data_IF_833671386464
#
_entry.id   IF_833671386464
#
_cell.length_a   1.000
_cell.length_b   1.000
_cell.length_c   1.000
_cell.angle_alpha   90.00
_cell.angle_beta   90.00
_cell.angle_gamma   90.00
#
_symmetry.space_group_name_H-M   'P 1'
#
loop_
_entity.id
_entity.type
_entity.pdbx_description
1 polymer ?
#
# COMPACT_ATOMS: atom_id res chain seq x y z
N UNK A 1 -2.67 6.94 -2.25
CA UNK A 1 -3.80 5.84 -2.71
C UNK A 1 -4.34 6.34 -4.43
N UNK A 2 -4.41 7.57 -4.89
CA UNK A 2 -4.55 8.19 -6.14
C UNK A 2 -3.69 7.86 -7.19
N UNK A 3 -2.23 7.80 -6.95
CA UNK A 3 -1.30 7.03 -7.79
C UNK A 3 -2.22 5.95 -8.12
N UNK A 4 -2.26 5.11 -7.65
CA UNK A 4 -2.48 3.48 -8.01
C UNK A 4 -4.17 3.24 -8.96
N UNK A 5 -4.21 4.29 -8.39
CA UNK A 5 -5.71 4.21 -9.49
C UNK A 5 -5.77 5.05 -10.87
N UNK A 6 -4.63 6.10 -10.92
CA UNK A 6 -4.09 6.34 -11.92
C UNK A 6 -3.33 5.63 -12.76
N UNK A 7 -2.85 4.65 -12.16
CA UNK A 7 -1.88 3.92 -12.81
C UNK A 7 -2.74 3.09 -14.15
N UNK A 8 -4.19 2.40 -13.51
CA UNK A 8 -4.95 1.87 -14.03
C UNK A 8 -5.66 2.28 -15.03
N UNK A 9 -5.78 3.78 -14.78
CA UNK A 9 -6.59 4.85 -15.94
C UNK A 9 -5.84 5.21 -16.83
N UNK A 10 -4.48 5.89 -16.83
CA UNK A 10 -4.07 6.97 -17.47
C UNK A 10 -2.58 6.19 -17.67
N UNK A 11 -1.75 6.60 -18.67
CA UNK A 11 -0.53 6.10 -19.04
C UNK A 11 0.34 6.51 -17.25
N UNK A 12 1.29 5.68 -17.52
CA UNK A 12 2.63 4.82 -16.23
C UNK A 12 3.00 7.03 -16.28
N UNK A 13 3.72 7.13 -17.31
CA UNK A 13 4.44 8.64 -16.97
C UNK A 13 3.26 10.05 -16.10
N UNK A 14 1.57 10.00 -16.72
CA UNK A 14 1.14 10.53 -15.98
C UNK A 14 1.12 10.43 -14.62
N UNK A 15 0.66 9.49 -14.71
CA UNK A 15 0.95 9.05 -12.89
C UNK A 15 1.87 9.07 -12.46
N UNK A 16 3.07 9.20 -12.71
CA UNK A 16 4.12 9.89 -11.94
C UNK A 16 4.38 11.31 -12.02
N UNK A 17 4.01 12.01 -13.09
CA UNK A 17 4.05 13.33 -12.87
C UNK A 17 2.88 13.47 -11.94
N UNK A 18 1.73 13.32 -12.17
CA UNK A 18 0.68 13.24 -10.95
C UNK A 18 1.53 12.97 -9.53
N UNK A 19 1.87 12.20 -9.20
CA UNK A 19 2.78 12.06 -7.53
C UNK A 19 3.45 12.85 -7.69
N UNK A 20 4.21 13.27 -8.31
CA UNK A 20 5.38 14.03 -8.28
C UNK A 20 5.16 15.60 -8.08
N UNK A 21 3.99 16.26 -8.17
CA UNK A 21 2.92 17.02 -8.23
C UNK A 21 2.39 17.22 -6.80
N UNK A 22 2.21 15.76 -6.04
CA UNK A 22 1.55 15.57 -5.16
C UNK A 22 2.50 15.88 -3.62
N UNK A 23 3.83 15.46 -4.35
CA UNK A 23 5.05 15.53 -3.39
C UNK A 23 5.91 16.47 -3.31
N UNK A 24 5.59 17.41 -4.12
CA UNK A 24 6.05 19.05 -4.10
C UNK A 24 5.06 18.98 -2.90
N UNK A 25 3.61 19.03 -3.48
CA UNK A 25 2.65 19.97 -3.10
C UNK A 25 2.84 19.35 -0.65
N UNK A 26 3.19 18.11 -0.67
CA UNK A 26 2.94 17.47 0.80
C UNK A 26 4.30 18.48 1.61
N UNK A 27 5.58 18.45 0.08
CA UNK A 27 6.34 18.94 1.26
C UNK A 27 6.24 20.41 1.67
N UNK A 28 5.64 21.22 1.15
CA UNK A 28 5.35 22.19 1.44
C UNK A 28 4.11 23.14 2.34
N UNK A 29 3.75 21.55 2.99
CA UNK A 29 2.87 22.02 3.81
C UNK A 29 3.22 21.97 5.71
N UNK A 30 4.22 20.74 5.76
CA UNK A 30 4.29 20.82 7.31
C UNK A 30 5.60 19.29 7.89
N UNK A 31 6.27 19.77 8.49
CA UNK A 31 7.09 18.44 9.28
C UNK A 31 6.11 17.24 9.75
N UNK A 32 5.31 17.39 9.87
CA UNK A 32 4.28 15.90 10.34
C UNK A 32 3.77 15.18 9.23
N UNK A 33 4.05 15.60 7.73
CA UNK A 33 4.21 14.79 6.58
C UNK A 33 5.94 14.15 5.88
N UNK A 34 6.25 14.20 6.97
CA UNK A 34 7.54 13.32 6.57
C UNK A 34 7.62 11.90 6.32
N UNK A 35 6.56 11.16 7.04
CA UNK A 35 6.35 9.73 6.81
C UNK A 35 5.40 9.84 5.10
N UNK A 36 4.78 11.19 4.96
CA UNK A 36 4.04 10.92 3.80
C UNK A 36 4.90 10.91 2.68
N UNK A 37 5.46 11.94 2.61
CA UNK A 37 6.76 12.24 1.92
C UNK A 37 7.92 10.65 1.53
N UNK A 38 8.08 9.61 2.70
CA UNK A 38 8.92 8.56 2.58
C UNK A 38 8.46 7.21 1.97
N UNK A 39 6.63 7.48 2.08
CA UNK A 39 5.98 6.57 1.08
C UNK A 39 6.01 7.17 0.01
N UNK A 40 5.52 8.26 -0.61
CA UNK A 40 5.57 8.94 -2.24
C UNK A 40 7.14 8.40 -2.54
N UNK A 41 8.64 8.76 -1.83
CA UNK A 41 9.73 8.31 -2.79
C UNK A 41 9.47 6.62 -2.32
N UNK A 42 9.01 5.81 -1.74
CA UNK A 42 8.75 4.52 -2.01
C UNK A 42 8.31 4.19 -3.30
N UNK A 43 7.05 4.90 -3.74
CA UNK A 43 6.31 4.46 -4.78
C UNK A 43 7.09 4.95 -6.11
N UNK A 44 8.15 6.40 -5.86
CA UNK A 44 9.19 6.95 -6.87
C UNK A 44 9.83 6.13 -7.20
N UNK A 45 10.47 4.86 -6.13
CA UNK A 45 11.23 4.17 -6.39
C UNK A 45 13.03 4.60 -6.06
N UNK A 46 12.26 5.88 -5.19
CA UNK A 46 13.58 6.77 -4.57
C UNK A 46 14.34 6.33 -3.25
N UNK A 47 13.77 5.08 -2.79
CA UNK A 47 14.24 4.57 -1.83
C UNK A 47 13.62 3.54 -1.53
N UNK A 48 14.47 2.07 -1.25
CA UNK A 48 14.33 0.99 -0.97
C UNK A 48 13.47 0.29 0.07
N UNK A 49 12.77 -0.82 -0.05
CA UNK A 49 11.89 -1.28 1.27
C UNK A 49 12.68 -1.04 2.59
N UNK A 50 13.81 -1.69 1.94
CA UNK A 50 15.06 -1.91 3.73
C UNK A 50 14.93 -0.60 4.01
N UNK A 51 15.16 0.76 3.41
CA UNK A 51 14.87 2.64 4.35
C UNK A 51 14.09 2.26 4.13
N UNK A 52 12.83 2.32 4.28
CA UNK A 52 11.61 2.57 4.00
C UNK A 52 11.42 1.98 5.84
N UNK A 53 11.65 0.57 6.15
CA UNK A 53 11.55 0.20 7.38
C UNK A 53 12.70 -0.09 8.45
N UNK A 54 13.89 0.95 8.27
CA UNK A 54 14.72 1.72 8.72
C UNK A 54 13.89 2.78 9.22
N UNK A 55 13.44 2.76 8.86
CA UNK A 55 12.61 4.35 9.36
C UNK A 55 11.51 3.98 9.95
N UNK A 56 10.42 2.97 10.02
CA UNK A 56 9.69 2.37 10.61
C UNK A 56 9.83 1.85 11.92
N UNK A 57 11.03 1.57 12.25
CA UNK A 57 11.77 1.07 12.98
C UNK A 57 11.89 2.21 14.44
N UNK A 58 12.27 3.71 13.43
CA UNK A 58 12.45 4.37 14.65
C UNK A 58 11.52 4.84 15.24
N UNK A 59 10.05 4.61 15.13
CA UNK A 59 8.72 4.60 15.53
C UNK A 59 8.64 3.29 16.73
N UNK A 60 9.23 2.42 16.84
CA UNK A 60 9.05 1.53 17.25
C UNK A 60 8.40 1.89 19.22
N UNK A 61 8.43 2.53 19.49
CA UNK A 61 8.34 2.76 21.07
C UNK A 61 7.53 3.88 21.64
N UNK A 62 6.64 3.82 19.92
CA UNK A 62 5.03 4.52 20.25
C UNK A 62 4.50 3.17 19.48
N UNK A 63 3.54 2.45 19.88
CA UNK A 63 2.88 1.04 19.52
C UNK A 63 1.87 1.59 18.31
N UNK A 64 1.24 2.41 18.37
CA UNK A 64 -0.07 2.85 18.02
C UNK A 64 0.35 3.48 16.51
N UNK A 65 1.14 4.54 16.67
CA UNK A 65 2.10 4.90 15.17
C UNK A 65 3.13 4.01 14.68
N UNK A 66 3.74 3.19 15.24
CA UNK A 66 4.52 1.99 14.84
C UNK A 66 3.59 1.07 13.97
N UNK A 67 2.46 0.68 14.17
CA UNK A 67 1.03 -0.25 13.64
C UNK A 67 0.60 0.47 12.39
N UNK A 68 0.73 1.66 12.56
CA UNK A 68 0.07 2.55 11.62
C UNK A 68 0.78 2.36 10.64
N UNK A 69 1.95 3.07 10.34
CA UNK A 69 3.23 2.93 9.32
C UNK A 69 3.81 1.88 8.75
N UNK A 70 2.99 0.37 10.07
CA UNK A 70 3.09 -0.43 9.03
C UNK A 70 2.23 -0.84 8.26
N UNK A 71 1.05 -0.60 8.45
CA UNK A 71 -0.58 -0.72 7.89
C UNK A 71 0.08 0.06 6.15
N UNK A 72 0.39 1.23 6.51
CA UNK A 72 0.55 1.99 4.99
C UNK A 72 1.29 1.75 4.43
N UNK A 73 2.78 1.21 4.94
CA UNK A 73 3.87 0.41 4.28
C UNK A 73 3.46 -0.93 3.47
N UNK A 74 2.79 -1.74 4.47
CA UNK A 74 2.99 -3.22 3.52
C UNK A 74 1.44 -3.06 2.48
N UNK A 75 0.42 -1.72 2.74
CA UNK A 75 0.04 -1.98 1.88
C UNK A 75 0.37 -1.44 0.35
N UNK A 76 0.73 -0.09 0.55
CA UNK A 76 1.88 0.56 -0.76
C UNK A 76 2.78 -0.55 -1.27
N UNK A 77 3.76 -1.08 -0.74
CA UNK A 77 4.45 -1.84 -1.21
C UNK A 77 3.98 -3.29 -2.11
N UNK A 78 2.70 -3.65 -1.59
CA UNK A 78 1.66 -4.76 -2.19
C UNK A 78 1.11 -4.20 -3.12
N UNK A 79 1.12 -3.36 -3.52
CA UNK A 79 0.37 -2.40 -4.39
C UNK A 79 1.51 -2.20 -5.56
N UNK A 80 2.51 -1.79 -5.07
CA UNK A 80 4.25 -1.73 -6.25
C UNK A 80 4.61 -3.22 -6.71
N UNK A 81 4.02 -4.32 -5.64
CA UNK A 81 4.50 -5.59 -6.36
C UNK A 81 3.35 -6.47 -7.59
N UNK A 82 2.10 -5.89 -6.93
CA UNK A 82 1.20 -6.07 -8.23
C UNK A 82 1.81 -5.38 -9.33
N UNK A 83 1.99 -4.09 -9.45
CA UNK A 83 2.11 -3.43 -10.61
C UNK A 83 3.37 -4.09 -11.08
N UNK A 84 4.29 -4.92 -10.52
CA UNK A 84 5.15 -6.15 -10.93
C UNK A 84 4.52 -6.82 -11.13
N UNK A 85 3.43 -7.67 -11.40
CA UNK A 85 3.14 -8.68 -11.83
C UNK A 85 3.49 -9.81 -10.70
N UNK A 86 3.81 -9.40 -9.67
CA UNK A 86 4.14 -10.55 -8.85
C UNK A 86 3.38 -10.66 -7.43
N UNK A 87 2.16 -10.93 -8.10
CA UNK A 87 0.41 -11.47 -7.05
C UNK A 87 0.44 -12.26 -6.13
N UNK A 88 0.89 -13.22 -6.03
CA UNK A 88 1.03 -13.99 -5.01
C UNK A 88 2.16 -13.12 -3.51
N UNK A 89 3.45 -12.35 -3.86
CA UNK A 89 4.10 -11.98 -2.71
C UNK A 89 3.57 -10.42 -2.16
N UNK A 90 2.29 -9.95 -3.45
CA UNK A 90 1.20 -8.91 -2.97
C UNK A 90 0.36 -8.87 -2.10
N UNK A 91 -0.66 -10.57 -2.43
CA UNK A 91 -1.04 -10.95 -1.49
C UNK A 91 -0.66 -11.06 -0.16
N UNK A 92 0.66 -11.55 -0.03
CA UNK A 92 1.27 -11.62 1.23
C UNK A 92 1.50 -10.32 1.71
N UNK A 93 1.74 -9.37 1.36
CA UNK A 93 2.06 -7.85 1.71
C UNK A 93 0.52 -7.45 2.23
N UNK A 94 -0.34 -7.87 1.71
CA UNK A 94 -2.24 -7.12 2.30
C UNK A 94 -2.01 -7.85 3.42
N UNK A 95 -1.70 -9.23 3.26
CA UNK A 95 -2.27 -9.72 5.00
C UNK A 95 -1.60 -9.38 5.79
N UNK A 96 -0.24 -9.22 5.76
CA UNK A 96 0.21 -8.00 6.72
C UNK A 96 -0.30 -7.40 7.07
N UNK A 97 -0.24 -6.03 5.96
CA UNK A 97 -0.91 -4.82 6.56
C UNK A 97 -2.36 -5.23 7.18
N UNK A 98 -3.27 -6.08 7.01
CA UNK A 98 -4.59 -6.46 7.46
C UNK A 98 -4.08 -7.29 8.98
N UNK A 99 -2.52 -7.45 8.89
CA UNK A 99 -2.64 -8.05 10.37
C UNK A 99 -1.87 -6.58 11.59
N UNK A 100 -1.86 -5.93 10.78
CA UNK A 100 -1.87 -4.75 12.18
C UNK A 100 -3.22 -4.25 12.66
N UNK A 101 -4.40 -4.53 11.94
CA UNK A 101 -6.01 -4.44 12.75
C UNK A 101 -6.06 -3.06 12.79
N UNK A 102 -5.33 -2.24 11.93
CA UNK A 102 -6.25 -0.67 11.86
C UNK A 102 -7.20 -0.26 11.32
N UNK A 103 -7.99 -0.85 11.84
CA UNK A 103 -9.33 -1.05 11.19
C UNK A 103 -10.08 0.54 9.99
N UNK A 104 -9.99 1.70 11.14
CA UNK A 104 -10.22 2.63 10.35
C UNK A 104 -9.13 3.30 9.42
N UNK A 105 -8.20 2.36 8.64
CA UNK A 105 -7.06 3.03 7.67
C UNK A 105 -7.88 2.48 6.65
N UNK A 106 -8.04 3.69 5.23
CA UNK A 106 -8.08 3.26 4.31
C UNK A 106 -7.42 1.90 3.59
N UNK A 107 -6.10 2.56 3.68
CA UNK A 107 -5.11 1.09 3.28
C UNK A 107 -5.35 -0.04 4.02
N UNK A 108 -5.98 -0.39 5.49
CA UNK A 108 -6.24 -1.81 5.42
C UNK A 108 -7.80 -2.19 4.87
N UNK A 109 -8.25 -1.63 4.47
CA UNK A 109 -9.78 -1.51 4.29
C UNK A 109 -9.39 -2.27 2.35
N UNK A 110 -8.66 -1.30 1.90
CA UNK A 110 -8.31 -1.72 0.47
C UNK A 110 -7.33 -2.93 0.29
N UNK A 111 -6.53 -2.90 1.45
CA UNK A 111 -5.77 -4.63 0.99
C UNK A 111 -6.64 -5.31 1.10
N UNK A 112 -8.37 -5.50 1.83
CA UNK A 112 -9.18 -6.47 2.14
C UNK A 112 -9.55 -6.62 0.46
N UNK A 113 -10.02 -5.66 0.04
CA UNK A 113 -10.33 -5.33 -1.10
C UNK A 113 -9.48 -6.02 -2.75
N UNK A 114 -7.86 -5.90 -2.25
CA UNK A 114 -7.52 -6.38 -3.34
C UNK A 114 -7.01 -7.81 -2.90
N UNK A 115 -6.91 -8.18 -1.94
CA UNK A 115 -7.12 -9.69 -1.56
C UNK A 115 -8.05 -10.32 -2.32
N UNK A 116 -9.55 -10.17 -1.90
CA UNK A 116 -10.87 -10.23 -2.66
C UNK A 116 -10.32 -10.38 -4.18
N UNK A 117 -9.97 -9.45 -4.99
CA UNK A 117 -10.18 -9.73 -6.28
C UNK A 117 -8.97 -10.61 -6.87
N UNK A 118 -7.91 -10.82 -6.31
CA UNK A 118 -6.50 -11.83 -6.33
C UNK A 118 -6.98 -13.22 -6.16
N UNK A 119 -8.20 -13.46 -5.47
CA UNK A 119 -8.66 -14.90 -4.70
C UNK A 119 -9.68 -14.94 -6.09
N UNK A 120 -10.36 -14.11 -6.68
CA UNK A 120 -11.30 -14.02 -7.76
C UNK A 120 -10.57 -14.64 -9.02
N UNK A 121 -9.71 -13.84 -9.39
CA UNK A 121 -8.40 -14.20 -10.08
C UNK A 121 -8.16 -15.53 -10.01
N UNK A 122 -7.51 -16.23 -9.34
CA UNK A 122 -7.03 -17.46 -9.07
C UNK A 122 -7.49 -18.66 -9.02
N UNK A 123 -8.73 -18.39 -8.25
CA UNK A 123 -9.90 -18.98 -7.51
C UNK A 123 -10.99 -19.06 -7.45
N UNK A 124 -11.45 -18.73 -8.76
CA UNK A 124 -12.56 -18.49 -8.69
C UNK A 124 -14.07 -19.85 -8.41
N UNK A 125 -13.46 -21.11 -8.40
CA UNK A 125 -14.27 -22.08 -8.18
C UNK A 125 -14.31 -22.27 -6.13
N UNK A 126 -13.27 -21.27 -5.44
CA UNK A 126 -13.00 -21.57 -4.48
C UNK A 126 -13.71 -20.74 -3.50
N UNK A 127 -13.97 -19.41 -4.54
CA UNK A 127 -14.80 -18.67 -3.74
C UNK A 127 -15.86 -18.70 -3.80
N UNK A 128 -16.28 -19.05 -5.47
CA UNK A 128 -18.01 -19.44 -5.46
C UNK A 128 -18.41 -20.71 -4.18
N UNK A 129 -17.62 -21.57 -3.70
CA UNK A 129 -17.91 -22.87 -2.77
C UNK A 129 -17.99 -21.96 -1.20
N UNK A 130 -17.61 -20.94 -1.10
CA UNK A 130 -17.35 -19.79 -0.11
C UNK A 130 -18.61 -19.52 -0.14
N UNK A 131 -19.35 -18.65 -0.93
CA UNK A 131 -20.51 -18.34 -1.51
C UNK A 131 -21.29 -19.06 -0.72
N UNK A 132 -21.48 -20.31 -1.38
CA UNK A 132 -22.45 -21.17 -1.45
C UNK A 132 -22.83 -21.84 0.30
N UNK A 133 -21.63 -21.98 1.11
CA UNK A 133 -21.53 -22.17 2.59
C UNK A 133 -22.04 -21.10 3.48
N UNK A 134 -22.11 -20.25 2.84
CA UNK A 134 -22.63 -18.86 3.79
C UNK A 134 -24.41 -18.76 3.51
#
# INVERSE_FOLDING_TARGET
NLYFIELKTLDKQTAFDNLNRRFEELQAKSKKKIWGEILVKLCLNQISEKELFEDIVSYQNDDDLFQEHLCEAYFYIGKLKLEQGLDKLAFDYFSLCRQTRKYGFLEYRNAYLEQHELEKKYSPLVLYDEIDDD
#
